data_IF_668015411175
#
_entry.id   IF_668015411175
#
_cell.length_a   1.000
_cell.length_b   1.000
_cell.length_c   1.000
_cell.angle_alpha   90.00
_cell.angle_beta   90.00
_cell.angle_gamma   90.00
#
_symmetry.space_group_name_H-M   'P 1'
#
loop_
_entity.id
_entity.type
_entity.pdbx_description
1 polymer ?
#
# COMPACT_ATOMS: atom_id res chain seq x y z
N UNK A 1 -9.89 15.08 -9.93
CA UNK A 1 -8.72 14.94 -10.82
C UNK A 1 -8.97 13.59 -10.42
N UNK A 2 -8.17 12.08 -11.09
CA UNK A 2 -8.43 10.66 -11.00
C UNK A 2 -6.89 10.81 -10.24
N UNK A 3 -6.44 9.95 -9.17
CA UNK A 3 -5.54 9.86 -8.49
C UNK A 3 -4.65 8.79 -9.20
N UNK A 4 -3.18 8.75 -8.95
CA UNK A 4 -2.47 7.61 -9.59
C UNK A 4 -2.99 6.28 -8.87
N UNK A 5 -2.87 5.12 -9.52
CA UNK A 5 -2.89 3.59 -8.62
C UNK A 5 -1.77 3.51 -9.02
N UNK A 6 -0.60 2.88 -8.48
CA UNK A 6 0.27 2.34 -8.18
C UNK A 6 -0.13 0.22 -7.90
N UNK A 7 0.85 -0.37 -8.92
CA UNK A 7 0.19 -1.42 -9.20
C UNK A 7 1.41 -2.19 -8.59
N UNK A 8 1.63 -2.78 -7.27
CA UNK A 8 2.46 -3.55 -7.02
C UNK A 8 3.01 -5.04 -7.66
N UNK A 9 3.99 -5.01 -7.94
CA UNK A 9 4.29 -6.08 -8.85
C UNK A 9 5.50 -7.01 -8.44
N UNK A 10 5.60 -8.41 -8.17
CA UNK A 10 7.11 -9.26 -8.31
C UNK A 10 7.88 -9.68 -9.34
N UNK A 11 6.99 -9.67 -10.69
CA UNK A 11 7.72 -10.32 -12.17
C UNK A 11 7.62 -9.10 -12.97
N UNK A 12 7.89 -9.75 -14.01
CA UNK A 12 7.86 -8.93 -15.11
C UNK A 12 6.64 -8.73 -16.30
N UNK A 13 5.68 -8.33 -15.25
CA UNK A 13 4.09 -7.90 -15.35
C UNK A 13 4.09 -6.48 -16.19
N UNK A 14 4.16 -6.28 -17.40
CA UNK A 14 3.44 -5.21 -18.51
C UNK A 14 2.26 -4.83 -17.91
N UNK A 15 2.05 -4.02 -16.81
CA UNK A 15 0.85 -3.48 -16.65
C UNK A 15 0.39 -1.88 -17.49
N UNK A 16 -0.25 -1.92 -18.47
CA UNK A 16 -0.69 0.02 -18.79
C UNK A 16 -0.55 0.66 -17.50
N UNK A 17 -0.63 0.53 -16.37
CA UNK A 17 -0.63 1.57 -14.98
C UNK A 17 0.45 1.59 -14.73
N UNK A 18 0.44 2.71 -13.63
CA UNK A 18 1.96 3.10 -13.18
C UNK A 18 2.78 1.80 -12.46
N UNK A 19 3.85 1.11 -12.60
CA UNK A 19 4.01 -0.06 -11.76
C UNK A 19 4.91 0.69 -10.36
N UNK A 20 4.75 -0.21 -8.94
CA UNK A 20 5.59 -0.06 -8.51
C UNK A 20 5.97 -2.08 -8.55
N UNK A 21 7.32 -1.76 -8.07
CA UNK A 21 7.95 -3.34 -8.21
C UNK A 21 8.32 -3.73 -6.92
N UNK A 22 7.99 -4.92 -6.20
CA UNK A 22 8.66 -5.54 -5.54
C UNK A 22 10.06 -6.07 -5.68
N UNK A 23 10.83 -6.37 -4.39
CA UNK A 23 11.74 -7.29 -4.32
C UNK A 23 12.95 -6.45 -4.19
N UNK A 24 13.35 -5.40 -3.92
CA UNK A 24 14.31 -4.05 -3.22
C UNK A 24 14.52 -4.34 -1.74
N UNK A 25 15.95 -4.59 -1.54
CA UNK A 25 15.65 -4.53 0.04
C UNK A 25 17.46 -5.04 0.24
N UNK A 26 17.12 -5.71 1.53
CA UNK A 26 18.83 -6.51 1.87
C UNK A 26 18.66 -7.63 1.93
N UNK A 27 19.66 -8.42 1.98
CA UNK A 27 19.86 -9.98 2.38
C UNK A 27 20.47 -9.69 3.80
N UNK A 28 20.39 -10.81 4.92
CA UNK A 28 20.98 -10.54 6.14
C UNK A 28 22.26 -10.26 6.43
N UNK A 29 23.21 -10.97 5.35
CA UNK A 29 24.65 -10.43 5.51
C UNK A 29 24.62 -8.91 4.69
N UNK A 30 23.50 -8.02 5.01
CA UNK A 30 24.00 -6.89 4.40
C UNK A 30 23.92 -6.49 3.16
N UNK A 31 24.23 -7.09 2.11
CA UNK A 31 24.49 -7.09 0.82
C UNK A 31 22.83 -7.03 0.25
N UNK A 32 22.70 -5.53 -1.04
CA UNK A 32 21.42 -5.23 -1.73
C UNK A 32 21.02 -6.28 -2.25
N UNK A 33 19.71 -6.33 -2.19
CA UNK A 33 18.57 -8.15 -2.82
C UNK A 33 18.13 -6.89 -4.06
N UNK A 34 18.20 -6.96 -4.74
CA UNK A 34 17.53 -6.57 -6.42
C UNK A 34 16.60 -7.31 -6.94
N UNK A 35 15.39 -6.89 -7.48
CA UNK A 35 14.78 -7.88 -8.42
C UNK A 35 15.54 -8.62 -9.60
N UNK A 36 15.77 -10.05 -10.07
CA UNK A 36 16.28 -10.39 -11.67
C UNK A 36 16.27 -9.35 -12.43
N UNK A 37 15.16 -9.18 -12.70
CA UNK A 37 14.68 -7.71 -13.73
C UNK A 37 14.15 -6.54 -13.46
N UNK A 38 14.93 -5.42 -13.62
CA UNK A 38 14.55 -3.96 -13.26
C UNK A 38 13.35 -3.79 -14.17
N UNK A 39 11.87 -3.27 -13.91
CA UNK A 39 11.00 -2.83 -14.79
C UNK A 39 11.44 -1.46 -15.44
N UNK A 40 11.48 -1.25 -16.84
CA UNK A 40 11.16 0.39 -17.11
C UNK A 40 10.46 1.29 -16.31
N UNK A 41 10.52 2.41 -16.48
CA UNK A 41 9.73 3.39 -15.59
C UNK A 41 9.00 3.12 -14.25
N UNK A 42 9.35 1.80 -13.24
CA UNK A 42 8.44 1.54 -12.03
C UNK A 42 9.35 2.51 -10.73
N UNK A 43 8.50 2.27 -10.30
CA UNK A 43 9.22 2.81 -8.77
C UNK A 43 9.31 1.27 -7.43
N UNK A 44 10.59 1.86 -7.19
CA UNK A 44 11.19 0.68 -6.49
C UNK A 44 10.26 0.89 -5.22
N UNK A 45 10.08 -0.52 -4.59
CA UNK A 45 9.24 -0.85 -3.14
C UNK A 45 10.58 -1.81 -2.41
N UNK A 46 11.06 -0.70 -1.77
CA UNK A 46 11.72 -1.55 -0.64
C UNK A 46 10.80 -1.86 0.75
N UNK A 47 11.36 -3.39 1.28
CA UNK A 47 10.92 -4.02 1.83
C UNK A 47 11.83 -4.10 2.71
N UNK A 48 11.51 -4.34 4.47
CA UNK A 48 12.46 -4.37 5.90
C UNK A 48 12.64 -6.01 6.36
N UNK A 49 11.97 -7.05 5.28
CA UNK A 49 12.48 -8.08 5.94
C UNK A 49 13.74 -8.66 6.51
N UNK A 50 14.44 -7.96 5.81
CA UNK A 50 16.11 -8.08 6.13
C UNK A 50 16.15 -6.48 6.32
N UNK A 51 17.13 -5.55 7.74
CA UNK A 51 17.42 -4.97 7.77
C UNK A 51 18.47 -4.66 8.83
N UNK A 52 19.79 -5.44 8.03
CA UNK A 52 20.99 -5.29 8.99
C UNK A 52 21.69 -4.33 9.44
N UNK A 53 23.28 -4.77 9.34
CA UNK A 53 24.24 -3.57 8.93
C UNK A 53 24.47 -3.28 7.25
N UNK A 54 23.82 -2.64 6.50
CA UNK A 54 24.22 -2.54 5.06
C UNK A 54 25.76 -1.61 4.87
N UNK A 55 26.61 -2.00 3.60
CA UNK A 55 27.74 -1.37 3.36
C UNK A 55 27.28 -0.35 2.66
N UNK A 56 28.17 0.76 2.44
CA UNK A 56 28.66 1.94 1.56
C UNK A 56 27.86 1.39 0.26
N UNK A 57 28.90 0.36 -0.29
CA UNK A 57 28.49 0.21 -1.66
C UNK A 57 26.82 -0.36 -1.97
N UNK A 58 26.03 -1.09 -0.96
CA UNK A 58 25.22 -1.65 -0.69
C UNK A 58 24.00 -1.19 -1.15
N UNK A 59 24.45 0.42 -0.50
CA UNK A 59 23.37 1.27 -0.05
C UNK A 59 23.61 2.32 -1.72
N UNK A 60 24.57 2.27 -2.16
CA UNK A 60 24.89 3.18 -3.35
C UNK A 60 24.28 2.41 -5.06
N UNK A 61 24.74 0.79 -4.37
CA UNK A 61 24.13 -0.07 -5.81
C UNK A 61 22.48 0.08 -5.38
N UNK A 62 22.05 0.37 -4.14
CA UNK A 62 20.26 0.54 -4.30
C UNK A 62 19.97 1.61 -4.86
N UNK A 63 20.45 2.75 -4.47
CA UNK A 63 20.33 3.69 -4.73
C UNK A 63 20.50 4.03 -6.35
N UNK A 64 21.05 3.57 -6.85
CA UNK A 64 21.29 3.86 -8.67
C UNK A 64 20.46 2.66 -9.58
N UNK A 65 19.48 2.18 -8.68
CA UNK A 65 18.33 1.79 -8.73
C UNK A 65 17.27 2.31 -8.57
N UNK A 66 17.05 2.95 -8.16
CA UNK A 66 16.19 3.92 -8.01
C UNK A 66 15.59 5.61 -8.49
N UNK A 67 15.92 5.35 -9.20
CA UNK A 67 15.68 6.62 -10.56
C UNK A 67 14.16 6.94 -10.64
N UNK A 68 12.96 6.71 -10.21
CA UNK A 68 12.19 6.88 -10.20
C UNK A 68 11.68 7.68 -8.59
N UNK A 69 12.03 6.82 -7.45
CA UNK A 69 12.03 7.18 -6.48
C UNK A 69 11.62 6.02 -5.94
N UNK A 70 11.08 5.59 -4.53
CA UNK A 70 10.87 4.59 -3.65
C UNK A 70 10.00 4.73 -3.22
N UNK A 71 8.91 3.54 -2.62
CA UNK A 71 7.72 3.25 -1.77
C UNK A 71 8.57 2.37 -1.05
N UNK A 72 8.39 2.73 0.75
CA UNK A 72 8.62 1.71 1.73
C UNK A 72 7.48 1.02 2.14
N UNK A 73 7.88 -0.21 2.13
CA UNK A 73 6.93 -1.31 2.26
C UNK A 73 7.14 -2.19 3.83
N UNK A 74 7.77 -1.26 5.22
CA UNK A 74 8.35 -1.57 6.25
C UNK A 74 7.24 -1.99 7.05
N UNK A 75 7.20 -3.29 7.78
CA UNK A 75 6.00 -4.01 8.67
C UNK A 75 6.51 -4.30 10.22
N UNK A 76 7.95 -3.74 10.32
CA UNK A 76 8.49 -3.95 11.82
C UNK A 76 8.78 -2.80 12.07
N UNK A 77 8.92 -2.62 13.95
CA UNK A 77 9.14 -1.18 14.34
C UNK A 77 10.25 -0.78 14.21
N UNK A 78 9.92 0.66 14.03
CA UNK A 78 11.06 1.17 13.83
C UNK A 78 12.58 1.09 14.62
N UNK A 79 13.73 0.89 14.09
CA UNK A 79 15.04 0.79 14.67
C UNK A 79 15.93 1.61 14.43
N UNK A 80 16.99 1.92 14.40
CA UNK A 80 18.17 2.79 14.39
C UNK A 80 18.50 2.49 12.56
N UNK A 81 18.42 1.60 12.09
CA UNK A 81 18.87 0.97 10.86
C UNK A 81 17.70 1.39 9.95
N UNK A 82 16.35 1.24 10.33
CA UNK A 82 15.38 2.42 9.30
C UNK A 82 15.49 3.70 9.58
N UNK A 83 15.84 4.32 10.39
CA UNK A 83 16.28 5.83 10.59
C UNK A 83 17.29 6.11 9.54
N UNK A 84 18.62 5.28 9.74
CA UNK A 84 19.63 5.17 8.97
C UNK A 84 19.49 5.16 7.09
N UNK A 85 18.84 4.35 6.82
CA UNK A 85 18.08 3.80 5.85
C UNK A 85 17.11 5.29 5.33
N UNK A 86 16.29 5.46 5.66
CA UNK A 86 15.08 6.47 5.30
C UNK A 86 15.76 8.02 5.14
N UNK A 87 17.06 8.44 6.09
CA UNK A 87 17.41 9.60 5.96
C UNK A 87 18.53 9.52 4.43
N UNK A 88 19.02 8.29 4.14
CA UNK A 88 20.14 8.06 2.88
C UNK A 88 19.86 7.83 1.48
N UNK A 89 18.24 7.34 1.63
CA UNK A 89 17.65 7.27 0.57
C UNK A 89 17.12 8.49 -0.40
N UNK A 90 17.27 8.65 -1.56
CA UNK A 90 16.93 10.05 -2.07
C UNK A 90 15.36 10.15 -2.45
N UNK A 91 14.81 9.76 -3.08
CA UNK A 91 13.64 10.49 -3.20
C UNK A 91 12.13 8.64 -2.85
N UNK A 92 11.61 9.46 -1.31
CA UNK A 92 10.74 8.41 -0.79
C UNK A 92 9.52 9.14 -1.06
N UNK A 93 8.68 8.28 -2.23
CA UNK A 93 7.27 9.06 -2.71
C UNK A 93 6.43 8.51 -1.47
N UNK A 94 6.40 7.37 -0.74
CA UNK A 94 5.15 6.94 -0.01
C UNK A 94 6.49 6.30 1.22
N UNK A 95 5.78 5.56 2.51
CA UNK A 95 6.43 5.13 3.95
C UNK A 95 5.03 4.88 4.91
N UNK A 96 5.59 3.81 5.43
CA UNK A 96 4.47 3.51 6.24
C UNK A 96 4.12 4.50 7.51
N UNK A 97 2.95 4.98 7.62
CA UNK A 97 2.50 6.07 9.00
C UNK A 97 3.33 6.26 9.91
N UNK A 98 3.59 5.04 10.56
CA UNK A 98 4.75 5.22 11.83
C UNK A 98 5.80 5.62 10.92
N UNK A 99 6.29 5.75 10.14
CA UNK A 99 7.56 6.31 9.62
C UNK A 99 7.85 7.62 9.15
N UNK A 100 6.29 8.37 9.35
CA UNK A 100 5.97 9.72 8.52
C UNK A 100 7.45 10.44 9.20
N UNK A 101 7.19 11.08 9.96
CA UNK A 101 7.63 11.56 11.27
C UNK A 101 9.67 11.75 10.45
N UNK A 102 9.85 10.70 9.86
CA UNK A 102 11.99 10.46 9.59
C UNK A 102 12.05 10.89 8.01
N UNK A 103 10.64 11.23 7.23
CA UNK A 103 10.22 11.94 5.89
C UNK A 103 9.07 12.26 5.73
N UNK A 104 9.04 13.81 5.75
CA UNK A 104 7.68 14.03 6.20
C UNK A 104 7.27 14.85 4.76
N UNK A 105 8.12 14.82 3.91
CA UNK A 105 7.65 14.99 2.55
C UNK A 105 6.92 14.13 1.58
N UNK A 106 7.72 12.75 2.29
CA UNK A 106 6.82 11.40 1.32
C UNK A 106 5.84 11.21 2.18
N UNK A 107 4.50 10.51 1.44
CA UNK A 107 3.18 10.53 1.53
C UNK A 107 3.02 9.42 2.61
N UNK A 108 2.22 9.24 4.69
CA UNK A 108 1.99 8.23 4.66
C UNK A 108 1.32 7.23 4.18
N UNK A 109 1.12 5.94 3.73
CA UNK A 109 0.53 5.10 3.28
C UNK A 109 -0.41 4.74 4.67
N UNK A 110 -1.86 4.72 4.13
CA UNK A 110 -2.88 4.24 5.46
C UNK A 110 -3.58 3.50 4.61
N UNK A 111 -3.73 2.32 5.31
CA UNK A 111 -4.83 1.18 5.10
C UNK A 111 -5.64 1.29 6.00
N UNK A 112 -7.15 0.89 5.96
CA UNK A 112 -8.41 0.73 6.21
C UNK A 112 -7.94 -0.67 6.87
N UNK A 113 -7.62 -1.00 7.81
CA UNK A 113 -6.91 -2.31 8.25
C UNK A 113 -8.70 -3.31 8.54
N UNK A 114 -9.46 -2.65 9.10
CA UNK A 114 -10.58 -3.51 9.73
C UNK A 114 -11.85 -3.57 8.37
N UNK A 115 -12.82 -3.82 8.78
CA UNK A 115 -14.00 -3.87 8.06
C UNK A 115 -14.85 -2.83 8.50
N UNK A 116 -14.45 -1.60 7.48
CA UNK A 116 -14.50 -0.14 8.49
C UNK A 116 -16.25 -0.27 8.34
N UNK A 117 -16.93 -0.50 9.16
CA UNK A 117 -18.43 0.22 9.31
C UNK A 117 -18.82 1.51 8.79
N UNK A 118 -17.57 2.50 8.91
CA UNK A 118 -17.84 3.95 7.93
C UNK A 118 -16.56 4.63 7.07
N UNK A 119 -16.37 4.25 5.97
CA UNK A 119 -15.44 4.91 4.69
C UNK A 119 -15.29 6.43 5.43
N UNK A 120 -16.32 7.02 5.27
CA UNK A 120 -16.54 8.38 5.84
C UNK A 120 -15.81 8.74 6.64
N UNK A 121 -15.85 8.25 7.67
CA UNK A 121 -15.06 8.55 9.30
C UNK A 121 -13.92 8.19 8.91
N UNK A 122 -13.07 6.78 8.38
CA UNK A 122 -11.89 6.85 8.06
C UNK A 122 -11.37 8.13 6.66
N UNK A 123 -11.83 8.28 6.34
CA UNK A 123 -10.92 9.36 5.02
C UNK A 123 -11.42 10.65 5.79
N UNK A 124 -12.20 11.30 6.93
CA UNK A 124 -12.26 12.35 7.58
C UNK A 124 -10.94 12.80 8.49
N UNK A 125 -10.79 11.34 9.28
CA UNK A 125 -9.86 11.04 10.63
C UNK A 125 -8.61 11.20 9.42
N UNK A 126 -8.42 10.37 8.51
CA UNK A 126 -7.36 10.78 7.67
C UNK A 126 -6.71 11.77 7.41
N UNK A 127 -7.59 12.33 6.72
CA UNK A 127 -7.74 14.07 6.22
C UNK A 127 -7.46 14.87 7.30
N UNK A 128 -7.90 14.90 8.40
CA UNK A 128 -7.45 15.42 9.63
C UNK A 128 -6.02 15.54 10.01
N UNK A 129 -5.64 14.08 9.54
CA UNK A 129 -3.74 13.78 10.35
C UNK A 129 -3.27 14.22 9.43
N UNK A 130 -3.46 13.98 7.94
CA UNK A 130 -2.45 14.17 6.80
C UNK A 130 -3.22 15.29 5.57
N UNK A 131 -3.15 16.21 6.32
CA UNK A 131 -3.94 17.69 5.55
C UNK A 131 -3.28 17.91 4.19
N UNK A 132 -1.83 17.73 4.38
CA UNK A 132 -0.91 17.61 2.65
C UNK A 132 -0.86 16.30 1.66
N UNK A 133 -1.89 15.44 2.34
CA UNK A 133 -2.00 14.44 1.51
C UNK A 133 -1.18 13.08 2.21
N UNK A 134 -2.20 11.83 1.34
CA UNK A 134 -2.01 10.95 2.21
C UNK A 134 -1.95 9.52 0.84
N UNK A 135 -1.41 8.20 1.02
CA UNK A 135 -1.22 7.47 0.14
C UNK A 135 -2.55 6.05 0.63
N UNK A 136 -3.49 5.63 -0.19
CA UNK A 136 -4.17 4.96 0.10
C UNK A 136 -3.84 3.33 -0.09
N UNK A 137 -3.20 2.54 0.84
CA UNK A 137 -3.20 0.68 0.27
C UNK A 137 -4.45 0.42 0.20
N UNK A 138 -4.71 0.12 -1.20
CA UNK A 138 -5.53 -1.13 -1.12
C UNK A 138 -5.40 -2.71 -0.73
N UNK A 139 -5.90 -2.99 0.12
CA UNK A 139 -6.17 -4.16 0.76
C UNK A 139 -7.79 -4.96 0.18
N UNK A 140 -8.03 -5.35 -0.83
CA UNK A 140 -9.00 -6.15 -0.82
C UNK A 140 -9.87 -6.71 0.27
N UNK A 141 -11.20 -6.68 0.72
CA UNK A 141 -11.74 -7.29 2.21
C UNK A 141 -11.96 -8.84 1.61
N UNK A 142 -11.97 -9.21 2.65
CA UNK A 142 -12.58 -10.80 2.52
C UNK A 142 -12.43 -11.38 3.28
N UNK A 143 -13.43 -11.12 4.77
CA UNK A 143 -13.56 -11.43 6.48
C UNK A 143 -14.97 -11.81 6.47
N UNK A 144 -15.25 -13.05 7.03
CA UNK A 144 -16.21 -13.84 7.82
C UNK A 144 -16.36 -12.76 9.11
N UNK A 145 -17.58 -12.40 9.26
CA UNK A 145 -18.05 -11.62 9.99
C UNK A 145 -19.25 -12.18 11.54
N UNK A 146 -19.14 -12.02 12.76
CA UNK A 146 -20.71 -12.70 13.27
C UNK A 146 -21.90 -11.41 12.85
N UNK A 147 -23.08 -12.38 12.80
CA UNK A 147 -24.14 -11.90 12.57
C UNK A 147 -25.04 -12.60 11.46
N UNK A 148 -26.28 -11.80 11.38
CA UNK A 148 -27.43 -12.31 10.49
C UNK A 148 -27.94 -10.79 9.73
N UNK A 149 -28.05 -11.03 8.42
CA UNK A 149 -28.46 -9.98 7.44
C UNK A 149 -30.28 -9.96 7.33
N UNK A 150 -30.77 -9.15 7.01
CA UNK A 150 -32.31 -9.40 6.53
C UNK A 150 -32.32 -10.08 5.40
N UNK A 151 -30.84 -10.14 4.48
CA UNK A 151 -31.28 -10.99 2.72
C UNK A 151 -29.91 -11.47 3.17
N UNK A 152 -30.01 -12.66 1.79
CA UNK A 152 -28.60 -13.45 1.78
C UNK A 152 -27.73 -13.27 1.08
N UNK A 153 -27.67 -11.68 0.64
CA UNK A 153 -26.84 -10.59 0.11
C UNK A 153 -26.99 -9.48 -0.14
N UNK A 154 -25.95 -8.52 0.00
CA UNK A 154 -26.41 -6.89 -0.41
C UNK A 154 -24.85 -6.35 -0.16
N UNK A 155 -25.52 -5.00 -0.16
CA UNK A 155 -24.38 -4.01 -0.09
C UNK A 155 -24.37 -3.18 1.00
N UNK A 156 -23.23 -3.12 2.28
CA UNK A 156 -23.06 -2.33 2.84
C UNK A 156 -22.65 -0.66 2.50
N UNK A 157 -23.59 0.16 2.62
CA UNK A 157 -23.76 1.84 1.91
C UNK A 157 -21.99 2.27 2.69
N UNK A 158 -21.89 2.22 3.77
CA UNK A 158 -21.35 3.20 4.47
C UNK A 158 -20.03 2.05 4.44
N UNK A 159 -19.63 0.87 4.39
CA UNK A 159 -18.65 0.29 3.94
C UNK A 159 -17.84 0.10 2.70
N UNK A 160 -18.83 0.55 1.98
CA UNK A 160 -18.76 0.63 0.45
C UNK A 160 -18.02 -1.18 0.39
N UNK A 161 -18.60 -2.13 0.81
CA UNK A 161 -18.65 -3.63 0.51
C UNK A 161 -19.67 -4.53 0.29
N UNK A 162 -20.12 -5.79 -0.20
CA UNK A 162 -20.68 -6.52 -0.50
C UNK A 162 -20.47 -7.33 0.38
N UNK A 163 -21.77 -7.77 1.10
CA UNK A 163 -21.91 -9.30 2.24
C UNK A 163 -22.89 -10.20 1.39
N UNK A 164 -22.48 -11.50 1.71
CA UNK A 164 -23.12 -12.29 1.81
C UNK A 164 -23.10 -13.76 2.80
N UNK A 165 -24.68 -14.36 2.76
CA UNK A 165 -24.37 -15.44 3.61
C UNK A 165 -23.53 -16.60 3.63
N UNK A 166 -22.88 -17.47 4.34
CA UNK A 166 -22.02 -18.40 3.62
C UNK A 166 -21.67 -18.94 4.84
N UNK A 167 -22.53 -19.91 4.88
CA UNK A 167 -22.49 -21.57 5.90
C UNK A 167 -22.73 -21.21 7.23
N UNK A 168 -23.90 -20.05 7.43
CA UNK A 168 -24.16 -19.30 8.89
C UNK A 168 -23.46 -18.42 9.14
N UNK A 169 -22.71 -17.93 8.14
CA UNK A 169 -21.93 -16.56 9.00
C UNK A 169 -22.30 -15.74 7.71
N UNK A 170 -21.79 -14.35 7.70
CA UNK A 170 -21.94 -13.44 7.25
C UNK A 170 -20.68 -13.32 6.63
N UNK A 171 -20.73 -13.23 5.08
CA UNK A 171 -19.05 -13.02 4.34
C UNK A 171 -19.24 -11.19 3.97
N UNK A 172 -18.14 -10.77 4.80
CA UNK A 172 -17.96 -9.45 3.68
C UNK A 172 -16.86 -9.48 2.80
N UNK A 173 -16.98 -8.83 1.64
CA UNK A 173 -16.27 -8.90 0.72
C UNK A 173 -16.31 -7.62 -0.13
N UNK A 174 -14.67 -7.32 -1.14
CA UNK A 174 -14.58 -6.13 -1.84
C UNK A 174 -15.02 -7.24 -3.27
N UNK A 175 -15.71 -6.07 -4.61
CA UNK A 175 -15.88 -6.69 -5.93
C UNK A 175 -14.51 -5.53 -6.36
N UNK A 176 -14.22 -5.18 -8.31
CA UNK A 176 -14.04 -4.42 -8.55
C UNK A 176 -14.65 -3.42 -8.44
N UNK A 177 -16.02 -3.41 -8.87
CA UNK A 177 -17.24 -1.94 -8.73
C UNK A 177 -17.08 -1.06 -7.08
N UNK A 178 -16.57 -2.32 -5.81
CA UNK A 178 -16.48 -1.60 -4.31
C UNK A 178 -15.00 -0.63 -4.08
N UNK A 179 -13.87 -1.54 -4.83
CA UNK A 179 -12.79 -0.91 -5.10
C UNK A 179 -12.66 0.65 -6.13
N UNK A 180 -13.37 0.49 -6.76
CA UNK A 180 -13.75 1.76 -7.87
C UNK A 180 -14.50 3.00 -6.98
N UNK A 181 -15.52 2.76 -6.22
CA UNK A 181 -16.55 3.06 -4.98
C UNK A 181 -15.52 3.68 -4.22
N UNK A 182 -14.35 3.18 -3.83
CA UNK A 182 -13.54 3.38 -2.85
C UNK A 182 -12.34 4.42 -3.37
N UNK A 183 -12.03 3.95 -4.13
CA UNK A 183 -10.58 5.12 -4.99
C UNK A 183 -11.65 6.71 -5.38
N UNK A 184 -12.84 6.73 -6.17
CA UNK A 184 -13.38 7.69 -6.32
C UNK A 184 -13.87 8.19 -5.08
N UNK A 185 -14.36 7.89 -3.83
CA UNK A 185 -14.02 8.79 -2.64
C UNK A 185 -13.48 9.47 -2.00
N UNK A 186 -12.05 8.20 -2.12
CA UNK A 186 -11.42 9.16 -1.40
C UNK A 186 -10.48 10.58 -2.13
N UNK A 187 -10.62 10.91 -3.22
CA UNK A 187 -10.24 11.72 -4.31
C UNK A 187 -10.52 12.85 -3.38
N UNK A 188 -11.76 12.97 -2.65
CA UNK A 188 -12.35 14.32 -1.57
C UNK A 188 -11.65 14.24 -0.29
N UNK A 189 -10.86 13.72 -0.46
CA UNK A 189 -9.94 13.41 0.63
C UNK A 189 -8.39 13.82 1.12
N UNK A 190 -8.16 14.65 0.28
CA UNK A 190 -6.76 15.08 0.13
C UNK A 190 -5.71 13.44 -0.03
N UNK A 191 -6.35 12.25 -0.92
CA UNK A 191 -5.89 11.44 -0.79
C UNK A 191 -4.94 11.65 -2.28
N UNK A 192 -3.44 11.18 -2.52
CA UNK A 192 -2.73 11.54 -3.63
C UNK A 192 -2.15 10.60 -4.51
N UNK A 193 -2.62 9.46 -4.06
CA UNK A 193 -2.33 8.18 -4.48
C UNK A 193 -2.72 7.37 -4.05
N UNK A 194 -2.94 5.67 -4.85
CA UNK A 194 -3.17 4.51 -4.41
C UNK A 194 -2.32 3.43 -4.37
N UNK A 195 -2.12 2.49 -3.84
CA UNK A 195 -0.90 1.53 -4.36
C UNK A 195 -1.94 0.13 -3.48
N UNK A 196 -1.44 -0.75 -4.25
CA UNK A 196 -2.25 -2.04 -4.08
C UNK A 196 -1.83 -3.11 -4.86
N UNK A 197 -1.69 -4.46 -4.34
CA UNK A 197 -1.26 -5.80 -5.19
C UNK A 197 -1.70 -6.31 -6.36
N UNK A 198 -1.18 -6.23 -7.56
CA UNK A 198 -1.43 -6.28 -8.67
C UNK A 198 -2.63 -8.13 -8.84
N UNK A 199 -1.94 -8.90 -7.98
CA UNK A 199 -2.44 -10.12 -7.71
C UNK A 199 -4.13 -10.15 -6.95
N UNK A 200 -3.76 -9.32 -5.68
CA UNK A 200 -4.71 -9.56 -5.16
C UNK A 200 -6.03 -8.63 -5.78
N UNK A 201 -5.97 -7.60 -6.53
CA UNK A 201 -6.81 -6.96 -6.82
C UNK A 201 -7.48 -7.46 -8.55
N UNK A 202 -6.46 -8.43 -9.34
CA UNK A 202 -7.20 -9.88 -10.19
C UNK A 202 -7.80 -10.39 -9.35
N UNK A 203 -8.21 -10.90 -8.28
CA UNK A 203 -8.87 -11.79 -8.04
C UNK A 203 -10.52 -11.60 -7.47
N UNK A 204 -10.43 -10.28 -7.80
CA UNK A 204 -11.78 -9.41 -7.62
C UNK A 204 -12.72 -10.12 -8.27
N UNK A 205 -14.10 -10.43 -8.05
CA UNK A 205 -15.00 -10.34 -9.01
C UNK A 205 -15.67 -9.04 -9.69
#
# INVERSE_FOLDING_TARGET
MQIPIYLAVKNEEIVKHRTAQLGFGFYPNGSVRLPAKILPNSIAVIDDLYLPNFTQSAVEMLKSKLIRGCILDFERKITPQHQRLVKILPKIIALPEAYHELAPKALPIVTCSEPCNSWLQFLSQTQKKFPNGWMLEIVPWKRKVSGSAPKNEGFLKNAICRYKQQDGELMYFDTKQTIEQKLTLVQSYSCRAALGLLEELRKLQ
#
